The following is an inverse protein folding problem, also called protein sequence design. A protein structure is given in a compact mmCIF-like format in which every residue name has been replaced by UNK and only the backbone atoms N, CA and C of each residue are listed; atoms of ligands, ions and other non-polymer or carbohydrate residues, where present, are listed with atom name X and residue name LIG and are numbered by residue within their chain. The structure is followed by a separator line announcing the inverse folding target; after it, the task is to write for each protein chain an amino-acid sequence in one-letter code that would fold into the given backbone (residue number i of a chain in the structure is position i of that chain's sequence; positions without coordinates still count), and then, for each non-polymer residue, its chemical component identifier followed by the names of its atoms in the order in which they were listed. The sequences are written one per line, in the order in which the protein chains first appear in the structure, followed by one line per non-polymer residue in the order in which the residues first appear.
data_IF_207804436895
#
_entry.id   IF_207804436895
#
_cell.length_a   1.000
_cell.length_b   1.000
_cell.length_c   1.000
_cell.angle_alpha   90.00
_cell.angle_beta   90.00
_cell.angle_gamma   90.00
#
_symmetry.space_group_name_H-M   'P 1'
#
loop_
_entity.id
_entity.type
_entity.pdbx_description
1 polymer ?
#
# COMPACT_ATOMS: atom_id res chain seq x y z
N UNK A 1 -20.20 6.57 4.90
CA UNK A 1 -19.16 7.16 3.47
C UNK A 1 -19.56 6.35 2.82
N UNK A 2 -19.15 4.50 2.64
CA UNK A 2 -19.23 3.70 1.35
C UNK A 2 -20.79 3.71 0.74
N UNK A 3 -22.15 3.19 2.09
CA UNK A 3 -23.17 3.12 1.85
C UNK A 3 -23.98 4.91 1.04
N UNK A 4 -23.36 5.88 1.95
CA UNK A 4 -24.05 7.28 1.10
C UNK A 4 -23.66 7.55 -0.31
N UNK A 5 -22.24 7.00 -0.80
CA UNK A 5 -22.04 7.07 -1.75
C UNK A 5 -22.79 6.06 -2.80
N UNK A 6 -22.68 4.70 -2.52
CA UNK A 6 -23.64 3.80 -3.28
C UNK A 6 -24.78 4.61 -3.23
N UNK A 7 -25.62 4.62 -2.53
CA UNK A 7 -26.82 5.06 -2.42
C UNK A 7 -27.08 6.37 -3.73
N UNK A 8 -26.24 7.48 -3.05
CA UNK A 8 -26.40 8.49 -3.93
C UNK A 8 -25.67 8.33 -5.42
N UNK A 9 -24.94 7.20 -5.95
CA UNK A 9 -24.65 7.32 -7.38
C UNK A 9 -25.91 5.67 -8.04
N UNK A 10 -26.15 5.13 -6.80
CA UNK A 10 -27.33 4.62 -7.66
C UNK A 10 -28.69 5.56 -8.23
N UNK A 11 -28.89 6.41 -6.96
CA UNK A 11 -30.31 7.27 -7.50
C UNK A 11 -29.63 8.43 -8.87
N UNK A 12 -28.23 8.75 -8.68
CA UNK A 12 -27.83 10.05 -9.82
C UNK A 12 -27.79 9.23 -11.58
N UNK A 13 -27.66 7.67 -11.53
CA UNK A 13 -27.90 7.17 -12.87
C UNK A 13 -29.59 6.68 -12.91
N UNK A 14 -29.72 6.52 -11.77
CA UNK A 14 -31.30 6.24 -12.43
C UNK A 14 -31.72 7.55 -12.78
N UNK A 15 -31.77 8.52 -12.48
CA UNK A 15 -32.02 9.77 -12.53
C UNK A 15 -31.71 10.75 -13.92
N UNK A 16 -30.48 10.10 -14.17
CA UNK A 16 -29.64 10.64 -15.52
C UNK A 16 -30.23 9.80 -16.57
N UNK A 17 -31.25 8.87 -16.57
CA UNK A 17 -31.41 8.04 -17.43
C UNK A 17 -32.86 8.60 -18.17
N UNK A 18 -32.66 9.61 -19.01
CA UNK A 18 -33.76 10.04 -19.81
C UNK A 18 -34.61 9.21 -20.80
N UNK A 19 -33.93 8.33 -21.37
CA UNK A 19 -34.44 7.69 -22.32
C UNK A 19 -35.61 6.39 -22.10
N UNK A 20 -35.64 6.24 -20.51
CA UNK A 20 -36.73 5.25 -19.79
C UNK A 20 -37.64 6.01 -19.67
N UNK A 21 -38.79 5.96 -20.27
CA UNK A 21 -40.12 6.80 -20.06
C UNK A 21 -40.31 6.29 -18.46
N UNK A 22 -40.22 5.33 -17.94
CA UNK A 22 -40.68 4.63 -16.95
C UNK A 22 -38.73 5.27 -16.24
N UNK A 23 -39.02 5.21 -15.07
CA UNK A 23 -37.80 5.81 -13.73
C UNK A 23 -37.69 4.42 -13.10
N UNK A 24 -37.02 3.98 -14.09
CA UNK A 24 -36.38 2.11 -14.35
C UNK A 24 -35.28 1.93 -13.21
N UNK A 25 -35.66 1.26 -12.12
CA UNK A 25 -34.28 1.13 -11.22
C UNK A 25 -33.02 0.48 -11.97
N UNK A 26 -32.07 1.11 -11.57
CA UNK A 26 -31.29 -0.09 -12.36
C UNK A 26 -30.03 -0.57 -11.53
N UNK A 27 -29.82 -1.80 -11.85
CA UNK A 27 -28.38 -2.42 -11.19
C UNK A 27 -26.80 -1.57 -11.80
N UNK A 28 -26.49 -0.95 -11.09
CA UNK A 28 -24.79 -0.57 -11.35
C UNK A 28 -24.40 -1.14 -11.06
N UNK A 29 -22.98 -1.30 -11.98
CA UNK A 29 -21.73 -1.03 -11.49
C UNK A 29 -20.73 -0.29 -10.36
N UNK A 30 -20.51 -0.51 -9.61
CA UNK A 30 -19.12 0.33 -8.58
C UNK A 30 -18.35 -0.65 -7.63
N UNK A 31 -17.26 0.58 -8.76
CA UNK A 31 -15.95 -0.05 -7.49
C UNK A 31 -15.74 1.23 -6.29
N UNK A 32 -15.65 1.10 -5.23
CA UNK A 32 -15.56 2.22 -4.02
C UNK A 32 -13.90 1.92 -3.64
N UNK A 33 -13.00 2.76 -3.20
CA UNK A 33 -11.85 3.01 -3.02
C UNK A 33 -11.72 4.09 -1.43
N UNK A 34 -11.88 4.00 -0.35
CA UNK A 34 -11.86 4.90 0.80
C UNK A 34 -10.49 5.05 0.72
N UNK A 35 -10.51 6.92 1.18
CA UNK A 35 -9.61 7.33 1.57
C UNK A 35 -9.76 8.16 2.66
N UNK A 36 -9.20 8.52 3.41
CA UNK A 36 -8.81 9.32 4.75
C UNK A 36 -8.35 10.73 4.87
N UNK A 37 -7.34 10.60 4.08
CA UNK A 37 -6.57 12.40 3.87
C UNK A 37 -6.47 12.82 2.25
N UNK A 38 -6.29 14.15 2.98
CA UNK A 38 -5.74 14.96 1.38
C UNK A 38 -4.48 14.88 1.07
N UNK A 39 -4.60 15.92 0.10
CA UNK A 39 -2.90 16.29 -0.45
C UNK A 39 -1.96 16.80 0.82
N UNK A 40 -2.26 17.20 2.08
CA UNK A 40 -1.44 18.05 2.57
C UNK A 40 -1.90 16.85 3.88
N UNK A 41 -1.67 15.41 3.68
CA UNK A 41 -2.21 14.19 4.83
C UNK A 41 -2.94 14.79 6.12
N UNK A 42 -3.85 15.61 5.50
CA UNK A 42 -4.83 16.22 6.56
C UNK A 42 -5.77 15.10 6.74
N UNK A 43 -6.88 14.90 7.87
CA UNK A 43 -7.99 14.49 7.80
C UNK A 43 -9.26 14.68 6.58
N UNK A 44 -9.31 14.19 5.75
CA UNK A 44 -10.22 14.48 4.70
C UNK A 44 -10.76 12.80 3.86
N UNK A 45 -11.65 12.76 4.80
CA UNK A 45 -12.20 11.20 4.02
C UNK A 45 -12.67 11.40 2.86
N UNK A 46 -12.61 10.75 1.57
CA UNK A 46 -13.47 10.88 0.39
C UNK A 46 -13.32 9.27 0.17
N UNK A 47 -14.36 9.05 -1.40
CA UNK A 47 -14.08 7.81 -1.71
C UNK A 47 -14.29 8.17 -3.32
N UNK A 48 -12.99 7.17 -3.70
CA UNK A 48 -12.94 7.11 -4.92
C UNK A 48 -14.10 6.31 -5.69
N UNK A 49 -14.27 6.64 -6.32
CA UNK A 49 -15.89 5.61 -7.25
C UNK A 49 -15.53 5.04 -8.66
N UNK A 50 -15.25 4.57 -9.37
CA UNK A 50 -15.77 4.26 -10.65
C UNK A 50 -16.93 3.64 -10.99
N UNK A 51 -17.37 4.14 -11.48
CA UNK A 51 -19.09 3.80 -11.74
C UNK A 51 -19.03 3.16 -13.32
N UNK A 52 -20.39 2.49 -13.47
CA UNK A 52 -20.75 2.09 -15.05
C UNK A 52 -21.34 3.27 -15.42
N UNK A 53 -21.72 3.32 -16.85
CA UNK A 53 -22.15 4.70 -17.43
C UNK A 53 -23.58 3.96 -18.12
N UNK A 54 -24.66 3.37 -16.95
CA UNK A 54 -25.83 2.62 -16.96
C UNK A 54 -25.58 1.77 -16.00
N UNK A 55 -26.84 0.76 -16.40
CA UNK A 55 -26.97 -0.57 -15.49
C UNK A 55 -28.11 -1.35 -15.92
N UNK A 56 -28.39 -2.33 -15.57
CA UNK A 56 -29.71 -3.67 -15.74
C UNK A 56 -30.55 -3.61 -15.26
N UNK A 57 -31.95 -3.49 -15.77
CA UNK A 57 -32.81 -3.32 -16.13
C UNK A 57 -33.32 -4.60 -14.77
N UNK A 58 -34.81 -4.77 -14.34
CA UNK A 58 -35.27 -6.32 -13.86
C UNK A 58 -35.33 -7.03 -14.99
N UNK A 59 -35.35 -6.85 -16.24
CA UNK A 59 -35.42 -7.57 -16.88
C UNK A 59 -34.28 -8.27 -17.69
N UNK A 60 -33.32 -7.68 -17.17
CA UNK A 60 -31.61 -7.79 -17.39
C UNK A 60 -31.55 -7.39 -18.56
N UNK A 61 -31.59 -6.00 -19.25
CA UNK A 61 -31.41 -5.92 -20.35
C UNK A 61 -30.40 -4.41 -19.68
N UNK A 62 -29.21 -4.00 -20.33
CA UNK A 62 -28.43 -2.68 -20.09
C UNK A 62 -29.40 -1.83 -20.49
N UNK A 63 -29.51 -0.69 -19.60
CA UNK A 63 -29.57 0.64 -20.14
C UNK A 63 -28.28 1.48 -19.96
N UNK A 64 -28.18 2.62 -20.88
CA UNK A 64 -26.78 3.20 -21.24
C UNK A 64 -27.33 4.22 -20.28
N UNK A 65 -26.75 5.21 -19.92
CA UNK A 65 -26.25 6.68 -19.10
C UNK A 65 -25.44 7.21 -19.90
N UNK A 66 -25.55 7.87 -20.92
CA UNK A 66 -24.42 8.58 -21.94
C UNK A 66 -23.90 10.06 -20.78
N UNK A 67 -24.73 10.90 -20.15
CA UNK A 67 -24.16 11.64 -19.35
C UNK A 67 -24.92 11.80 -17.71
N UNK A 68 -24.06 12.05 -17.06
CA UNK A 68 -24.23 12.20 -15.59
C UNK A 68 -24.17 13.67 -15.08
N UNK A 69 -25.01 13.86 -14.39
CA UNK A 69 -25.02 15.68 -13.95
C UNK A 69 -24.77 15.58 -12.38
N UNK A 70 -23.44 15.30 -12.14
CA UNK A 70 -22.61 14.93 -10.68
C UNK A 70 -23.19 16.33 -9.85
N UNK A 71 -23.18 17.82 -10.74
CA UNK A 71 -23.01 18.57 -9.83
C UNK A 71 -24.03 18.67 -9.15
N UNK A 72 -25.66 18.25 -9.53
CA UNK A 72 -27.02 18.61 -9.08
C UNK A 72 -26.87 17.75 -7.89
N UNK A 73 -25.99 16.85 -7.51
CA UNK A 73 -26.41 15.54 -6.50
C UNK A 73 -25.41 15.70 -5.22
N UNK A 74 -24.47 16.86 -5.19
CA UNK A 74 -23.98 17.16 -4.05
C UNK A 74 -24.79 17.76 -2.61
N UNK A 75 -25.66 17.84 -3.09
CA UNK A 75 -26.60 18.35 -1.59
C UNK A 75 -27.38 16.83 -1.24
N UNK A 76 -27.64 15.81 -2.24
CA UNK A 76 -28.25 14.78 -1.68
C UNK A 76 -26.44 13.85 -1.30
N UNK A 77 -25.56 13.98 -1.71
CA UNK A 77 -24.63 13.24 -1.15
C UNK A 77 -24.38 13.84 0.06
N UNK A 78 -24.25 14.97 0.68
CA UNK A 78 -24.26 15.49 1.72
C UNK A 78 -25.49 14.83 2.59
N UNK A 79 -26.79 15.03 2.07
CA UNK A 79 -27.75 14.55 2.76
C UNK A 79 -27.53 13.07 3.36
N UNK A 80 -27.35 11.81 2.43
CA UNK A 80 -26.76 10.44 2.50
C UNK A 80 -25.91 10.30 3.65
N UNK A 81 -25.15 11.36 3.46
CA UNK A 81 -23.64 10.89 4.28
C UNK A 81 -24.26 11.19 5.84
N UNK A 82 -24.25 12.81 6.02
CA UNK A 82 -24.71 13.65 7.35
C UNK A 82 -25.91 12.73 8.21
N UNK A 83 -26.82 11.78 7.35
CA UNK A 83 -27.97 11.40 7.96
C UNK A 83 -27.28 9.65 8.29
N UNK A 84 -26.60 9.56 8.03
CA UNK A 84 -26.01 8.07 8.17
C UNK A 84 -25.05 8.13 9.42
N UNK A 85 -24.01 9.41 9.17
CA UNK A 85 -23.22 10.10 10.20
C UNK A 85 -24.15 10.35 11.52
N UNK A 86 -25.37 10.82 11.57
CA UNK A 86 -26.23 10.81 12.92
C UNK A 86 -26.45 9.95 13.35
N UNK A 87 -27.06 8.58 12.56
CA UNK A 87 -27.12 7.06 13.05
C UNK A 87 -26.43 6.90 13.74
N UNK A 88 -25.26 6.70 13.41
CA UNK A 88 -24.54 6.25 14.26
C UNK A 88 -23.39 6.99 15.41
N UNK A 89 -24.15 7.90 15.73
CA UNK A 89 -23.50 8.98 16.83
C UNK A 89 -24.23 8.73 17.90
N UNK A 90 -23.70 9.27 18.79
CA UNK A 90 -24.57 9.19 20.46
C UNK A 90 -25.48 10.18 19.84
N UNK A 91 -26.79 9.96 20.46
CA UNK A 91 -28.25 10.53 20.19
C UNK A 91 -27.99 11.99 21.13
N UNK A 92 -27.71 12.97 21.39
CA UNK A 92 -27.76 13.88 21.91
C UNK A 92 -27.79 15.49 20.95
N UNK A 93 -27.61 16.81 22.04
CA UNK A 93 -27.85 18.03 21.44
C UNK A 93 -26.68 18.07 20.71
N UNK A 94 -25.36 17.50 21.24
CA UNK A 94 -24.13 18.25 20.64
C UNK A 94 -23.73 17.53 19.18
N UNK A 95 -24.39 15.56 18.71
CA UNK A 95 -24.57 15.10 17.65
C UNK A 95 -25.50 16.11 16.61
N UNK A 96 -26.81 16.44 17.09
CA UNK A 96 -27.49 17.43 16.00
C UNK A 96 -26.81 18.76 15.68
N UNK A 97 -26.33 19.52 16.90
CA UNK A 97 -25.73 20.57 16.70
C UNK A 97 -24.52 20.72 15.40
N UNK A 98 -23.72 19.65 15.66
CA UNK A 98 -22.76 19.19 14.84
C UNK A 98 -23.26 18.70 13.39
N UNK A 99 -24.21 18.50 13.22
CA UNK A 99 -24.77 18.06 12.18
C UNK A 99 -25.37 18.97 11.32
N UNK A 100 -25.87 20.33 11.60
CA UNK A 100 -26.73 21.03 11.21
C UNK A 100 -25.80 22.33 11.00
N UNK A 101 -24.82 22.27 11.79
CA UNK A 101 -23.76 23.11 11.32
C UNK A 101 -22.58 22.64 10.30
N UNK A 102 -22.96 21.34 9.82
CA UNK A 102 -22.05 20.77 8.58
C UNK A 102 -23.32 21.30 7.42
N UNK A 103 -24.69 21.10 7.74
CA UNK A 103 -25.48 21.62 6.87
C UNK A 103 -25.14 22.86 6.41
N UNK A 104 -25.10 24.01 7.47
CA UNK A 104 -24.77 25.34 7.45
C UNK A 104 -23.43 25.81 6.63
N UNK A 105 -23.11 24.96 6.82
CA UNK A 105 -21.20 24.98 6.45
C UNK A 105 -21.36 25.18 4.84
N UNK A 106 -21.81 24.22 4.29
CA UNK A 106 -21.63 23.69 2.63
C UNK A 106 -23.09 23.61 2.71
N UNK A 107 -23.86 24.60 2.27
CA UNK A 107 -24.77 24.74 1.24
C UNK A 107 -25.17 24.67 0.01
N UNK A 108 -23.62 24.33 -0.66
CA UNK A 108 -24.06 24.04 -2.25
C UNK A 108 -24.02 22.29 -1.98
N UNK A 109 -23.80 21.91 -0.87
CA UNK A 109 -23.35 20.22 -0.80
C UNK A 109 -22.03 19.93 -0.37
N UNK A 110 -21.78 18.67 -0.43
CA UNK A 110 -20.33 18.34 -0.09
C UNK A 110 -19.56 17.82 -1.97
N UNK A 111 -18.33 18.09 -2.25
CA UNK A 111 -17.90 18.08 -4.01
C UNK A 111 -18.16 16.50 -3.83
N UNK A 112 -18.77 16.37 -5.29
CA UNK A 112 -18.66 15.32 -6.19
C UNK A 112 -17.82 15.93 -7.43
N UNK A 113 -16.91 14.70 -7.98
CA UNK A 113 -15.70 15.19 -9.15
C UNK A 113 -16.11 14.21 -9.76
N UNK A 114 -16.88 14.20 -10.98
CA UNK A 114 -16.83 13.25 -12.03
C UNK A 114 -16.37 13.66 -13.65
N UNK A 115 -14.79 14.14 -13.50
CA UNK A 115 -14.91 14.61 -15.22
C UNK A 115 -13.80 13.65 -16.17
N UNK A 116 -13.89 12.12 -15.60
CA UNK A 116 -12.88 10.76 -16.15
C UNK A 116 -13.83 10.27 -16.64
N UNK A 117 -14.75 9.71 -17.95
CA UNK A 117 -14.98 8.61 -18.52
C UNK A 117 -13.77 7.97 -19.02
N UNK A 118 -14.18 6.56 -19.14
CA UNK A 118 -13.06 5.32 -19.10
C UNK A 118 -13.85 4.69 -20.94
N UNK A 119 -13.11 4.84 -22.11
CA UNK A 119 -13.66 4.24 -22.71
C UNK A 119 -13.60 2.52 -22.91
N UNK A 120 -14.29 1.89 -23.65
CA UNK A 120 -13.99 0.16 -23.90
C UNK A 120 -12.48 0.23 -23.92
N UNK A 121 -11.73 0.73 -24.93
CA UNK A 121 -10.53 0.13 -24.99
C UNK A 121 -9.23 0.65 -24.13
N UNK A 122 -9.49 1.40 -22.84
CA UNK A 122 -9.36 1.79 -22.10
C UNK A 122 -9.18 1.39 -20.69
N UNK A 123 -9.34 0.03 -20.27
CA UNK A 123 -9.14 -0.99 -19.66
C UNK A 123 -8.14 -1.21 -18.36
N UNK A 124 -6.80 -0.96 -19.46
CA UNK A 124 -5.39 -0.67 -18.51
C UNK A 124 -5.61 0.38 -17.94
N UNK A 125 -5.86 1.42 -18.36
CA UNK A 125 -5.92 3.00 -18.25
C UNK A 125 -7.12 3.11 -17.15
N UNK A 126 -8.04 2.51 -16.85
CA UNK A 126 -8.61 1.82 -15.65
C UNK A 126 -8.48 1.57 -14.10
N UNK A 127 -7.76 0.23 -14.57
CA UNK A 127 -6.93 -0.67 -13.84
C UNK A 127 -5.51 0.04 -13.49
N UNK A 128 -5.36 0.64 -13.80
CA UNK A 128 -3.85 1.90 -13.26
C UNK A 128 -4.36 2.85 -12.55
N UNK A 129 -5.99 3.23 -13.08
CA UNK A 129 -6.33 4.42 -12.14
C UNK A 129 -6.61 3.86 -10.52
N UNK A 130 -7.59 3.03 -10.93
CA UNK A 130 -7.82 1.77 -9.68
C UNK A 130 -6.41 1.97 -8.65
N UNK A 131 -5.49 1.38 -9.20
CA UNK A 131 -4.38 0.62 -8.26
C UNK A 131 -3.97 1.88 -7.98
N UNK A 132 -3.90 3.04 -8.45
CA UNK A 132 -3.08 4.43 -7.89
C UNK A 132 -4.12 4.24 -6.39
N UNK A 133 -5.51 4.57 -6.53
CA UNK A 133 -6.07 4.54 -5.26
C UNK A 133 -6.08 3.68 -4.40
N UNK A 134 -6.30 2.62 -4.37
CA UNK A 134 -5.83 1.06 -3.66
C UNK A 134 -4.62 1.12 -3.39
N UNK A 135 -3.55 1.41 -3.76
CA UNK A 135 -2.02 0.84 -2.90
C UNK A 135 -1.54 2.71 -2.03
N UNK A 136 -2.04 3.35 -2.68
CA UNK A 136 -1.83 4.89 -2.22
C UNK A 136 -1.54 4.81 -0.84
N UNK A 137 -0.14 5.31 -0.81
CA UNK A 137 -0.08 5.97 1.52
C UNK A 137 -0.28 7.37 1.09
N UNK A 138 -0.42 7.84 2.60
CA UNK A 138 -1.15 9.07 2.72
C UNK A 138 -0.03 9.87 1.82
N UNK A 139 1.00 10.11 1.59
CA UNK A 139 1.91 10.75 0.85
C UNK A 139 2.88 9.59 0.12
N UNK A 140 3.52 9.87 -0.88
CA UNK A 140 4.69 9.26 -1.78
C UNK A 140 5.84 9.62 -0.97
N UNK A 141 6.71 8.62 -1.13
CA UNK A 141 8.04 8.91 -0.77
C UNK A 141 8.67 10.05 -1.55
N UNK A 142 8.60 10.27 -2.64
CA UNK A 142 8.88 11.29 -3.67
C UNK A 142 8.51 12.60 -2.86
N UNK A 143 7.61 13.10 -2.52
CA UNK A 143 7.47 13.79 -1.88
C UNK A 143 8.14 14.30 -0.78
N UNK A 144 8.72 13.54 0.19
CA UNK A 144 9.59 14.06 1.07
C UNK A 144 11.09 14.37 1.35
N UNK A 145 11.27 15.64 1.29
CA UNK A 145 12.47 16.40 0.85
C UNK A 145 13.60 16.15 1.17
N UNK A 146 13.41 16.52 2.76
CA UNK A 146 14.05 16.37 3.74
C UNK A 146 13.83 15.82 5.42
N UNK A 147 15.02 15.10 5.71
CA UNK A 147 14.43 14.88 7.33
C UNK A 147 15.91 15.39 8.07
N UNK A 148 15.91 15.82 9.20
CA UNK A 148 17.37 16.15 10.01
C UNK A 148 17.13 15.52 11.16
N UNK A 149 16.73 14.26 11.23
CA UNK A 149 16.36 13.51 12.96
C UNK A 149 15.54 14.02 13.68
N UNK A 150 15.01 15.44 13.47
CA UNK A 150 14.00 16.02 15.02
C UNK A 150 12.34 16.40 13.68
N UNK A 151 12.60 17.17 12.12
CA UNK A 151 11.63 17.44 11.24
C UNK A 151 11.96 16.65 10.24
N UNK A 152 10.39 16.69 9.47
CA UNK A 152 10.34 16.11 8.51
C UNK A 152 9.93 17.43 7.04
N UNK A 153 10.50 17.41 6.37
CA UNK A 153 9.70 18.35 5.26
C UNK A 153 9.55 17.36 4.05
N UNK A 154 8.45 18.09 3.38
CA UNK A 154 7.43 17.18 2.54
C UNK A 154 6.77 18.47 1.81
N UNK A 155 6.82 18.05 0.46
CA UNK A 155 5.08 18.94 -0.35
C UNK A 155 4.47 18.33 -0.57
N UNK A 156 3.45 19.07 -1.07
CA UNK A 156 2.18 19.07 -1.53
C UNK A 156 1.89 19.96 -2.81
N UNK A 157 0.79 19.96 -4.14
CA UNK A 157 0.05 20.51 -4.49
C UNK A 157 -1.43 21.09 -3.86
N UNK A 158 -1.13 22.03 -3.24
CA UNK A 158 -2.62 22.47 -3.13
C UNK A 158 -4.01 22.62 -4.05
N UNK A 159 -4.66 21.69 -3.69
CA UNK A 159 -5.89 21.57 -4.74
C UNK A 159 -6.77 22.97 -5.24
N UNK A 160 -6.92 24.14 -4.14
CA UNK A 160 -7.46 25.28 -4.78
C UNK A 160 -6.68 26.21 -5.32
N UNK A 161 -5.24 26.83 -5.14
CA UNK A 161 -4.65 27.14 -5.55
C UNK A 161 -3.23 27.13 -6.58
N UNK A 162 -3.54 26.02 -6.58
CA UNK A 162 -2.98 24.45 -7.61
C UNK A 162 -1.47 25.26 -7.47
N UNK A 163 -0.76 26.08 -6.32
CA UNK A 163 0.69 25.85 -5.79
C UNK A 163 1.05 24.78 -5.32
N UNK A 164 2.35 24.33 -5.15
CA UNK A 164 3.45 24.13 -4.16
C UNK A 164 3.34 24.60 -3.58
N UNK A 165 3.27 23.75 -2.40
CA UNK A 165 3.49 24.07 -0.61
C UNK A 165 4.23 23.12 -0.02
N UNK A 166 4.81 23.66 0.74
CA UNK A 166 6.39 23.12 1.17
C UNK A 166 5.80 22.94 2.95
N UNK A 167 5.68 21.93 3.79
CA UNK A 167 5.68 22.11 4.84
C UNK A 167 6.17 21.19 5.32
N UNK A 168 7.24 21.54 6.44
CA UNK A 168 7.79 21.14 8.00
C UNK A 168 7.19 20.83 8.95
N UNK A 169 7.43 19.90 9.58
CA UNK A 169 7.08 19.56 10.81
C UNK A 169 7.91 18.74 11.36
N UNK A 170 7.57 18.54 12.94
CA UNK A 170 8.03 17.48 13.87
C UNK A 170 7.51 16.30 13.15
N UNK A 171 8.98 15.32 13.68
CA UNK A 171 8.66 13.56 13.63
C UNK A 171 7.82 13.18 13.97
N UNK A 172 7.73 13.08 15.16
CA UNK A 172 6.32 12.51 15.94
C UNK A 172 4.85 13.19 15.04
N UNK A 173 4.62 14.47 14.67
CA UNK A 173 3.79 14.80 14.42
C UNK A 173 3.83 14.15 13.43
N UNK A 174 4.45 14.21 12.09
CA UNK A 174 4.47 13.63 11.04
C UNK A 174 4.06 11.86 10.83
N UNK A 175 4.80 11.06 12.02
CA UNK A 175 4.10 10.01 12.72
C UNK A 175 3.08 9.52 12.90
N UNK A 176 2.47 10.62 13.56
CA UNK A 176 1.12 10.51 13.85
C UNK A 176 0.47 10.93 12.83
N UNK A 177 0.55 11.62 12.02
CA UNK A 177 -0.36 12.17 11.16
C UNK A 177 -0.99 10.84 10.30
N UNK A 178 0.26 9.93 9.65
CA UNK A 178 0.46 8.81 8.94
C UNK A 178 -0.44 8.19 9.91
N UNK A 179 0.50 7.79 11.12
CA UNK A 179 -0.90 6.39 11.75
C UNK A 179 -2.00 6.84 11.94
N UNK A 180 -2.52 8.14 11.76
CA UNK A 180 -4.37 8.17 11.74
C UNK A 180 -4.85 7.78 10.98
N UNK A 181 -4.33 7.57 9.73
CA UNK A 181 -4.82 6.89 8.35
C UNK A 181 -4.73 5.63 8.06
N UNK A 182 -4.25 4.92 9.53
CA UNK A 182 -3.80 3.61 9.02
C UNK A 182 -5.36 2.99 9.63
N UNK A 183 -6.38 1.69 8.54
CA UNK A 183 -7.45 1.52 9.33
C UNK A 183 -7.91 0.82 9.80
N UNK A 184 -8.77 0.19 10.66
CA UNK A 184 -9.05 -0.83 11.33
C UNK A 184 -8.60 -2.20 10.90
N UNK A 185 -8.05 -3.03 11.73
CA UNK A 185 -7.20 -4.70 10.82
C UNK A 185 -8.69 -5.17 10.41
N UNK A 186 -8.42 -5.87 8.96
CA UNK A 186 -9.32 -6.60 8.19
C UNK A 186 -10.24 -5.37 7.57
N UNK A 187 -10.53 -3.75 8.08
CA UNK A 187 -10.93 -3.53 7.08
C UNK A 187 -11.27 -2.83 5.47
N UNK A 188 -12.28 -3.39 5.07
CA UNK A 188 -12.26 -3.54 3.16
C UNK A 188 -11.99 -1.88 3.01
N UNK A 189 -10.70 -1.54 2.46
CA UNK A 189 -11.23 -0.08 1.88
C UNK A 189 -11.72 -0.44 0.71
N UNK A 190 -11.30 -1.20 -0.13
CA UNK A 190 -12.25 -1.60 -1.41
C UNK A 190 -13.38 -2.26 -1.48
N UNK A 191 -14.18 -1.67 -2.06
CA UNK A 191 -15.39 -2.28 -2.03
C UNK A 191 -16.26 -2.72 -3.26
N UNK A 192 -17.01 -3.70 -3.90
CA UNK A 192 -17.38 -4.18 -5.41
C UNK A 192 -18.68 -4.08 -5.02
N UNK A 193 -19.50 -3.37 -5.68
CA UNK A 193 -21.29 -2.65 -5.42
C UNK A 193 -21.87 -3.58 -6.62
N UNK A 194 -23.04 -3.42 -6.78
CA UNK A 194 -23.88 -4.28 -7.86
C UNK A 194 -23.42 -4.91 -8.55
N UNK A 195 -23.44 -4.91 -10.33
CA UNK A 195 -22.80 -5.52 -10.77
C UNK A 195 -21.26 -6.10 -10.76
N UNK A 196 -20.87 -5.52 -10.31
CA UNK A 196 -19.07 -5.64 -10.13
C UNK A 196 -18.83 -6.69 -8.53
N UNK A 197 -20.49 -6.33 -7.89
CA UNK A 197 -20.33 -7.13 -6.55
C UNK A 197 -19.49 -9.05 -6.67
N UNK A 198 -19.58 -9.76 -5.64
CA UNK A 198 -20.35 -11.26 -5.89
C UNK A 198 -20.86 -11.79 -6.66
N UNK A 199 -22.04 -11.25 -6.08
CA UNK A 199 -23.69 -11.57 -6.88
C UNK A 199 -23.66 -10.61 -7.59
N UNK A 200 -23.43 -9.71 -8.55
CA UNK A 200 -23.48 -9.36 -9.18
C UNK A 200 -22.82 -9.80 -10.63
N UNK A 201 -21.98 -10.83 -10.41
CA UNK A 201 -21.13 -11.40 -11.33
C UNK A 201 -21.87 -12.42 -12.40
N UNK A 202 -23.66 -13.17 -11.84
CA UNK A 202 -24.40 -13.89 -12.96
C UNK A 202 -24.69 -12.88 -13.72
N UNK A 203 -24.61 -11.80 -13.80
CA UNK A 203 -25.63 -10.52 -15.00
C UNK A 203 -24.46 -10.29 -15.82
N UNK A 204 -22.80 -10.68 -15.66
CA UNK A 204 -21.76 -10.45 -16.58
C UNK A 204 -21.88 -11.13 -17.97
N UNK A 205 -22.42 -12.33 -17.71
CA UNK A 205 -22.30 -13.43 -19.02
C UNK A 205 -23.09 -13.14 -20.30
N UNK A 206 -24.03 -12.10 -20.67
CA UNK A 206 -24.78 -12.14 -21.48
C UNK A 206 -24.45 -10.67 -22.18
N UNK A 207 -23.34 -9.60 -22.15
CA UNK A 207 -23.49 -8.52 -23.04
C UNK A 207 -21.70 -7.79 -23.09
N UNK A 208 -21.35 -8.58 -21.91
CA UNK A 208 -19.63 -7.91 -22.16
C UNK A 208 -18.89 -9.20 -22.73
N UNK A 209 -19.50 -10.33 -23.22
CA UNK A 209 -18.52 -10.68 -23.65
C UNK A 209 -18.43 -11.31 -24.99
N UNK A 210 -17.49 -10.04 -25.80
CA UNK A 210 -17.38 -10.30 -27.01
C UNK A 210 -16.25 -10.49 -27.40
N UNK A 211 -15.02 -10.88 -26.52
CA UNK A 211 -13.55 -11.43 -26.45
C UNK A 211 -13.68 -12.38 -25.08
N UNK A 212 -13.79 -13.61 -25.13
CA UNK A 212 -13.16 -14.82 -23.93
C UNK A 212 -11.91 -14.25 -23.73
N UNK A 213 -12.29 -13.42 -22.09
CA UNK A 213 -11.42 -13.27 -21.12
C UNK A 213 -9.87 -14.60 -21.17
N UNK A 214 -9.08 -14.68 -21.91
CA UNK A 214 -8.04 -15.92 -21.69
C UNK A 214 -7.93 -15.20 -20.71
N UNK A 215 -7.93 -16.18 -19.34
CA UNK A 215 -7.61 -15.96 -18.14
C UNK A 215 -5.88 -16.84 -18.57
N UNK A 216 -4.85 -16.47 -18.52
CA UNK A 216 -3.42 -16.91 -18.59
C UNK A 216 -3.23 -16.75 -17.08
N UNK A 217 -3.69 -18.06 -16.78
CA UNK A 217 -3.83 -19.12 -15.38
C UNK A 217 -1.49 -19.03 -15.19
N UNK A 218 -1.19 -18.24 -14.77
CA UNK A 218 0.44 -18.80 -14.21
C UNK A 218 0.58 -19.27 -13.36
N UNK A 219 1.70 -20.09 -13.04
CA UNK A 219 2.01 -20.66 -12.03
C UNK A 219 3.12 -19.52 -11.13
N UNK A 220 2.57 -20.22 -9.58
CA UNK A 220 3.98 -19.36 -8.95
C UNK A 220 4.77 -19.08 -9.58
N UNK A 221 5.48 -20.21 -10.38
CA UNK A 221 7.08 -20.06 -10.50
C UNK A 221 7.12 -19.68 -11.62
N UNK A 222 6.22 -19.24 -12.74
CA UNK A 222 6.36 -18.41 -13.69
C UNK A 222 5.99 -16.94 -13.60
N UNK A 223 4.94 -16.70 -12.46
CA UNK A 223 5.40 -15.25 -12.01
C UNK A 223 6.36 -14.66 -11.33
N UNK A 224 6.86 -15.45 -10.63
CA UNK A 224 8.50 -14.91 -10.02
C UNK A 224 8.95 -14.62 -11.00
N UNK A 225 9.37 -15.70 -11.96
CA UNK A 225 10.29 -15.94 -13.00
C UNK A 225 9.86 -14.23 -13.63
N UNK A 226 8.62 -13.68 -14.14
CA UNK A 226 8.44 -13.00 -15.01
C UNK A 226 8.87 -11.46 -13.87
N UNK A 227 8.33 -11.32 -12.54
CA UNK A 227 8.52 -10.40 -11.92
C UNK A 227 9.73 -10.36 -11.01
N UNK A 228 10.78 -11.14 -10.89
CA UNK A 228 11.96 -11.19 -9.64
C UNK A 228 13.05 -11.33 -11.28
N UNK A 229 13.15 -11.78 -12.02
CA UNK A 229 13.76 -12.35 -13.35
C UNK A 229 14.35 -13.55 -12.61
N UNK A 230 14.20 -14.29 -11.77
CA UNK A 230 14.82 -15.70 -11.01
C UNK A 230 14.03 -16.89 -11.25
N UNK A 231 14.33 -18.14 -11.35
CA UNK A 231 12.95 -19.15 -11.21
C UNK A 231 13.69 -19.66 -10.00
N UNK A 232 12.70 -19.53 -8.70
CA UNK A 232 12.62 -19.81 -7.94
C UNK A 232 12.97 -21.48 -7.37
N UNK A 233 12.89 -22.00 -8.33
CA UNK A 233 13.35 -23.79 -8.30
C UNK A 233 14.30 -24.07 -8.54
N UNK A 234 15.40 -23.08 -8.85
CA UNK A 234 16.58 -23.74 -9.18
C UNK A 234 17.62 -23.24 -7.69
N UNK A 235 18.25 -24.24 -8.01
CA UNK A 235 19.37 -24.12 -6.41
C UNK A 235 20.33 -22.41 -7.31
N UNK A 236 20.52 -21.47 -5.77
CA UNK A 236 21.42 -20.57 -6.87
C UNK A 236 22.42 -20.96 -7.17
N UNK A 237 23.73 -22.12 -6.12
CA UNK A 237 24.75 -22.22 -6.38
C UNK A 237 25.00 -23.77 -7.21
N UNK A 238 24.50 -24.43 -7.23
CA UNK A 238 24.51 -25.58 -8.01
C UNK A 238 23.07 -25.55 -9.47
N UNK A 239 22.55 -24.56 -9.69
CA UNK A 239 21.34 -24.45 -10.93
C UNK A 239 20.49 -26.16 -10.62
N UNK A 240 20.45 -26.87 -9.93
CA UNK A 240 20.02 -27.95 -9.80
C UNK A 240 18.45 -27.74 -9.04
N UNK A 241 17.71 -28.51 -10.54
CA UNK A 241 15.92 -27.81 -9.82
C UNK A 241 15.48 -28.92 -8.74
N UNK A 242 15.03 -27.93 -8.06
CA UNK A 242 14.85 -27.91 -6.24
C UNK A 242 12.82 -28.06 -6.44
N UNK A 243 12.81 -29.50 -5.88
CA UNK A 243 11.01 -29.52 -5.47
C UNK A 243 10.53 -28.86 -4.26
N UNK A 244 9.28 -28.27 -5.08
CA UNK A 244 8.43 -27.21 -4.01
C UNK A 244 7.84 -28.04 -3.17
N UNK A 245 8.06 -28.13 -1.67
CA UNK A 245 7.33 -29.11 -1.01
C UNK A 245 6.28 -28.66 -0.19
N UNK A 246 6.26 -27.06 -0.24
CA UNK A 246 5.17 -26.32 0.52
C UNK A 246 5.19 -24.91 0.14
N UNK A 247 4.37 -23.80 0.81
CA UNK A 247 3.93 -22.73 0.84
C UNK A 247 3.87 -21.96 2.04
N UNK A 248 4.12 -21.83 2.34
CA UNK A 248 4.51 -21.04 3.57
C UNK A 248 3.85 -19.38 3.77
N UNK A 249 3.32 -18.85 4.81
CA UNK A 249 2.64 -17.37 4.56
C UNK A 249 3.24 -16.88 6.01
N UNK A 250 3.67 -15.67 6.29
CA UNK A 250 4.02 -14.96 7.37
C UNK A 250 2.70 -15.48 8.56
N UNK A 251 2.97 -15.39 9.04
CA UNK A 251 1.57 -16.08 10.41
C UNK A 251 1.16 -17.28 10.23
N UNK A 252 1.35 -18.59 9.38
CA UNK A 252 0.76 -19.29 9.07
C UNK A 252 1.40 -20.54 9.88
N UNK A 253 0.54 -21.49 10.22
CA UNK A 253 0.87 -23.09 11.67
C UNK A 253 2.09 -23.39 10.68
N UNK A 254 2.33 -23.44 9.35
CA UNK A 254 3.67 -23.57 8.59
C UNK A 254 4.60 -22.63 8.24
N UNK A 255 4.79 -21.43 8.47
CA UNK A 255 5.52 -20.61 8.96
C UNK A 255 6.52 -21.19 9.86
N UNK A 256 8.35 -21.35 8.87
CA UNK A 256 9.37 -21.29 10.14
C UNK A 256 9.67 -20.67 11.10
N UNK A 257 9.21 -20.33 12.34
CA UNK A 257 9.56 -20.18 13.58
C UNK A 257 10.78 -20.20 13.07
N UNK A 258 11.91 -19.25 13.36
CA UNK A 258 13.20 -18.91 13.49
C UNK A 258 13.40 -19.54 14.94
N UNK A 259 14.38 -20.74 15.12
CA UNK A 259 14.20 -21.59 15.90
C UNK A 259 15.01 -20.61 16.88
N UNK A 260 14.13 -20.42 18.17
CA UNK A 260 14.46 -19.39 19.53
C UNK A 260 15.75 -19.70 19.86
N UNK A 261 15.99 -21.26 19.81
CA UNK A 261 17.34 -21.69 19.97
C UNK A 261 18.47 -21.38 19.90
N UNK A 262 18.67 -20.21 18.65
CA UNK A 262 19.82 -19.76 17.71
C UNK A 262 20.20 -18.48 18.31
N UNK A 263 19.05 -18.26 19.08
CA UNK A 263 18.93 -16.49 19.72
C UNK A 263 19.19 -16.58 20.84
N UNK A 264 20.77 -16.36 20.64
CA UNK A 264 21.57 -16.25 21.88
C UNK A 264 21.07 -14.74 22.38
N UNK A 265 20.84 -14.02 23.46
CA UNK A 265 20.43 -12.50 23.90
C UNK A 265 21.41 -11.74 22.72
N UNK A 266 20.98 -10.93 22.64
CA UNK A 266 22.05 -9.93 21.41
C UNK A 266 22.61 -9.22 22.52
N UNK A 267 24.18 -9.50 22.14
CA UNK A 267 25.12 -9.06 23.14
C UNK A 267 24.87 -6.93 23.43
N UNK A 268 24.90 -6.56 24.30
CA UNK A 268 24.67 -5.08 24.62
C UNK A 268 25.14 -4.15 23.45
N UNK A 269 24.20 -3.72 22.96
CA UNK A 269 24.67 -2.97 21.39
C UNK A 269 25.52 -1.26 22.38
N UNK A 270 26.80 -1.78 22.04
CA UNK A 270 27.70 -0.09 22.13
C UNK A 270 27.53 0.58 21.03
N UNK A 271 27.03 1.68 21.08
CA UNK A 271 27.05 2.57 19.81
C UNK A 271 28.27 3.27 19.03
N UNK A 272 29.17 1.69 18.85
CA UNK A 272 30.46 1.72 18.07
C UNK A 272 29.81 2.33 16.87
N UNK A 273 31.52 3.51 16.44
CA UNK A 273 30.64 4.18 15.02
C UNK A 273 31.34 2.82 14.10
N UNK A 274 31.36 3.11 12.75
CA UNK A 274 31.94 2.49 11.96
C UNK A 274 33.37 2.67 11.72
N UNK A 275 34.13 3.47 12.29
CA UNK A 275 35.48 3.70 12.75
C UNK A 275 36.22 2.63 13.64
N UNK A 276 34.98 3.02 14.90
CA UNK A 276 35.65 2.06 15.59
C UNK A 276 35.30 0.49 15.57
N UNK A 277 34.27 0.28 15.01
CA UNK A 277 34.16 -1.34 14.38
C UNK A 277 35.09 -1.79 13.61
N UNK A 278 35.30 -1.00 12.57
CA UNK A 278 36.99 -1.58 12.01
C UNK A 278 37.85 -1.77 12.78
N UNK A 279 38.21 -0.60 13.18
CA UNK A 279 39.80 -0.99 14.24
C UNK A 279 39.55 -2.07 14.74
N UNK A 280 38.61 -2.10 15.50
CA UNK A 280 38.25 -3.15 16.56
C UNK A 280 38.50 -4.76 15.63
N UNK A 281 37.76 -4.61 14.30
CA UNK A 281 37.77 -6.15 13.96
C UNK A 281 38.95 -5.98 13.04
N UNK A 282 39.97 -4.97 13.00
CA UNK A 282 41.75 -5.41 12.47
C UNK A 282 42.32 -5.87 13.59
N UNK A 283 42.01 -5.49 14.96
CA UNK A 283 42.55 -5.92 15.99
C UNK A 283 42.47 -7.70 16.13
N UNK A 284 41.23 -7.77 16.01
CA UNK A 284 40.90 -9.61 16.51
C UNK A 284 41.33 -10.04 15.25
N UNK A 285 41.17 -9.48 13.51
CA UNK A 285 41.90 -10.02 12.75
C UNK A 285 43.57 -10.41 13.18
N UNK A 286 44.49 -9.14 13.57
CA UNK A 286 45.98 -9.58 14.06
C UNK A 286 46.14 -10.27 15.31
N UNK A 287 45.43 -10.41 16.40
CA UNK A 287 45.37 -11.14 17.76
C UNK A 287 45.25 -12.60 17.61
N UNK A 288 44.39 -13.16 16.58
CA UNK A 288 44.13 -14.71 15.41
C UNK A 288 44.66 -15.17 14.49
N UNK A 289 46.09 -13.86 13.75
CA UNK A 289 46.94 -14.66 13.06
C UNK A 289 47.58 -15.83 13.51
N UNK A 290 47.40 -16.51 13.00
CA UNK A 290 48.42 -17.69 12.48
C UNK A 290 49.02 -17.92 11.22
N UNK A 291 50.03 -19.18 11.26
CA UNK A 291 50.43 -18.72 9.65
C UNK A 291 49.61 -18.96 9.01
N UNK A 292 48.76 -19.26 9.09
CA UNK A 292 47.51 -19.04 7.55
C UNK A 292 46.64 -18.21 7.23
N UNK A 293 46.42 -17.25 8.27
CA UNK A 293 45.36 -16.36 8.48
C UNK A 293 44.69 -16.70 9.87
N UNK A 294 43.20 -15.68 10.22
CA UNK A 294 42.68 -15.80 11.21
C UNK A 294 41.58 -16.53 11.05
N UNK A 295 41.24 -17.25 11.60
CA UNK A 295 39.48 -18.16 11.00
C UNK A 295 38.65 -16.78 11.21
N UNK A 296 37.95 -16.84 10.50
CA UNK A 296 36.85 -16.15 10.13
C UNK A 296 35.62 -16.08 11.04
N UNK A 297 35.55 -17.40 11.68
CA UNK A 297 34.51 -17.84 12.35
C UNK A 297 34.81 -17.15 14.22
N UNK A 298 35.88 -17.23 14.22
CA UNK A 298 37.01 -17.05 15.55
C UNK A 298 36.71 -15.52 15.63
N UNK A 299 36.89 -14.45 14.71
CA UNK A 299 36.85 -13.21 14.84
C UNK A 299 35.17 -12.91 14.86
N UNK A 300 34.13 -13.34 14.16
CA UNK A 300 32.64 -13.58 14.20
C UNK A 300 32.51 -13.73 16.03
N UNK A 301 32.90 -14.82 16.15
CA UNK A 301 32.65 -14.98 18.58
C UNK A 301 32.98 -13.94 18.59
N UNK A 302 34.29 -13.82 18.56
CA UNK A 302 35.11 -12.49 19.69
C UNK A 302 34.41 -11.25 19.54
N UNK A 303 33.80 -11.04 17.96
CA UNK A 303 33.74 -9.80 17.61
C UNK A 303 31.98 -9.51 18.55
N UNK A 304 31.15 -10.64 18.72
CA UNK A 304 29.64 -10.69 19.20
C UNK A 304 30.15 -11.07 21.18
N UNK A 305 31.15 -11.13 21.08
CA UNK A 305 31.51 -10.77 22.79
C UNK A 305 31.69 -8.85 23.36
N UNK A 306 32.00 -8.71 22.07
CA UNK A 306 32.16 -7.33 22.50
C UNK A 306 31.27 -6.33 21.76
N UNK A 307 30.10 -6.92 21.52
CA UNK A 307 28.64 -5.89 21.10
C UNK A 307 28.59 -5.90 19.49
N UNK A 308 29.23 -6.12 18.51
CA UNK A 308 29.02 -5.96 17.39
C UNK A 308 28.45 -7.62 16.71
N UNK A 309 26.90 -7.84 15.99
CA UNK A 309 26.47 -9.06 16.11
C UNK A 309 27.00 -9.76 14.36
N UNK A 310 26.83 -10.74 13.98
CA UNK A 310 27.95 -11.42 12.83
C UNK A 310 27.30 -11.14 11.76
N UNK A 311 26.21 -10.38 11.38
CA UNK A 311 25.88 -9.83 9.79
C UNK A 311 26.73 -8.52 9.65
N UNK A 312 26.97 -7.61 10.86
CA UNK A 312 27.53 -6.50 11.04
C UNK A 312 29.30 -6.80 10.50
N UNK A 313 29.87 -7.71 11.46
CA UNK A 313 30.72 -8.11 11.54
C UNK A 313 31.28 -8.58 10.15
N UNK A 314 30.25 -9.81 9.31
CA UNK A 314 30.36 -9.70 8.27
C UNK A 314 30.59 -8.77 7.07
N UNK A 315 29.48 -7.86 7.38
CA UNK A 315 29.56 -6.51 6.08
C UNK A 315 31.20 -5.08 6.58
N UNK A 316 31.34 -5.38 7.72
CA UNK A 316 32.79 -4.44 7.94
C UNK A 316 33.81 -5.51 7.67
N UNK A 317 34.15 -6.73 7.75
CA UNK A 317 34.82 -7.68 6.69
C UNK A 317 35.13 -7.38 5.58
N UNK A 318 33.92 -7.18 4.95
CA UNK A 318 33.69 -7.29 2.98
C UNK A 318 34.17 -5.90 2.89
N UNK A 319 33.72 -4.90 3.95
CA UNK A 319 34.38 -3.43 3.40
C UNK A 319 36.05 -3.39 3.25
N UNK A 320 36.50 -4.14 4.67
CA UNK A 320 38.22 -4.22 4.44
C UNK A 320 38.70 -4.88 3.66
N UNK A 321 37.77 -5.40 2.97
CA UNK A 321 38.51 -6.38 1.52
C UNK A 321 38.36 -5.22 0.56
N UNK A 322 37.17 -4.77 0.52
CA UNK A 322 36.98 -4.01 -0.58
C UNK A 322 38.00 -2.77 -0.92
N UNK A 323 37.95 -2.14 0.29
CA UNK A 323 39.07 -1.21 0.65
C UNK A 323 40.46 -1.50 0.36
N UNK A 324 41.09 -2.90 0.60
CA UNK A 324 42.28 -3.47 0.34
C UNK A 324 42.98 -3.78 1.97
N UNK A 325 42.72 -3.66 3.04
CA UNK A 325 43.00 -3.78 4.21
C UNK A 325 43.41 -5.11 4.82
N UNK A 326 42.18 -5.91 4.33
CA UNK A 326 42.34 -7.58 4.45
C UNK A 326 42.12 -8.08 2.99
N UNK A 327 42.27 -9.35 3.14
CA UNK A 327 42.63 -10.23 2.09
C UNK A 327 42.22 -11.96 2.77
N UNK A 328 41.76 -12.79 1.76
CA UNK A 328 40.69 -14.02 2.25
C UNK A 328 42.48 -14.85 1.31
N UNK A 329 43.32 -15.23 2.20
CA UNK A 329 44.20 -16.21 1.68
C UNK A 329 43.45 -17.88 1.30
N UNK A 330 42.88 -18.56 2.24
CA UNK A 330 41.97 -19.25 1.17
C UNK A 330 40.73 -19.22 1.75
N UNK A 331 39.44 -20.12 1.91
CA UNK A 331 38.17 -20.16 2.32
C UNK A 331 38.32 -20.13 3.87
N UNK A 332 37.58 -19.14 4.46
CA UNK A 332 37.36 -19.12 5.72
C UNK A 332 38.47 -18.70 6.69
N UNK A 333 39.58 -18.18 6.01
CA UNK A 333 40.90 -17.19 6.83
C UNK A 333 40.38 -15.83 6.31
N UNK A 334 41.19 -15.12 7.32
CA UNK A 334 41.35 -13.44 6.79
C UNK A 334 42.62 -13.17 6.98
N UNK A 335 43.29 -12.45 6.66
CA UNK A 335 44.77 -11.61 6.62
C UNK A 335 44.50 -10.24 6.89
N UNK A 336 44.87 -9.27 7.11
CA UNK A 336 45.05 -7.73 7.12
C UNK A 336 46.02 -7.45 6.27
N UNK A 337 45.81 -6.68 4.77
CA UNK A 337 47.25 -6.09 4.34
C UNK A 337 48.24 -5.42 5.02
N UNK A 338 49.25 -5.35 4.73
CA UNK A 338 50.38 -4.63 5.64
C UNK A 338 50.16 -3.29 5.18
#
# INVERSE_FOLDING_TARGET
LFQASKVTMEDMIKFSNKRSKKKTKLKIGMIQVLHTYGADMKYNPHVHGIVTEGGFDGKKNWIHVNFIRYEGWRKKWQYELLTRLKEEMPRCKETNDFIDRHFKKYPNGFVIYGKRRFEKREGWNMARYIGRYVKHPPIAESRITAYDGKQVTFWYKDTKTKRTITVTMDKFEFVRTLLSHIPKKNFKIVRYCGIYSRRGYKHRQTEFSEEEAKLVIRSWRDEIKRVFHHDPLLCPNCNTEMKLVGICYEGSENYPVEDETLSGKPPPNQNLSQRERMQLIVALIRENQSGGGANIGVVISEAAERGIDREQTLNDIQHLKSEGYAYEPKTGEIRCAL
#
